data_IF_624680726120
#
_entry.id   IF_624680726120
#
_cell.length_a   1.000
_cell.length_b   1.000
_cell.length_c   1.000
_cell.angle_alpha   90.00
_cell.angle_beta   90.00
_cell.angle_gamma   90.00
#
_symmetry.space_group_name_H-M   'P 1'
#
loop_
_entity.id
_entity.type
_entity.pdbx_description
1 polymer ?
#
# COMPACT_ATOMS: atom_id res chain seq x y z
N UNK A 1 5.17 -7.87 -21.66
CA UNK A 1 5.75 -8.83 -21.07
C UNK A 1 6.11 -8.04 -19.47
N UNK A 2 5.50 -7.80 -18.15
CA UNK A 2 5.96 -6.69 -17.10
C UNK A 2 7.49 -7.09 -17.09
N UNK A 3 7.88 -5.81 -17.35
CA UNK A 3 9.44 -5.96 -16.57
C UNK A 3 9.48 -5.85 -15.00
N UNK A 4 9.57 -6.78 -14.71
CA UNK A 4 10.45 -7.59 -12.86
C UNK A 4 11.27 -6.11 -12.60
N UNK A 5 10.62 -5.22 -12.00
CA UNK A 5 12.05 -4.12 -11.35
C UNK A 5 12.33 -5.17 -9.96
N UNK A 6 13.73 -4.38 -10.39
CA UNK A 6 14.49 -5.47 -9.06
C UNK A 6 15.33 -4.75 -8.49
N UNK A 7 14.73 -4.89 -7.14
CA UNK A 7 15.42 -3.71 -6.26
C UNK A 7 16.31 -4.30 -4.83
N UNK A 8 17.68 -4.11 -4.97
CA UNK A 8 18.68 -4.68 -3.71
C UNK A 8 18.78 -6.44 -4.11
N UNK A 9 19.32 -6.76 -2.93
CA UNK A 9 19.98 -8.36 -3.34
C UNK A 9 18.55 -9.37 -3.60
N UNK A 10 18.78 -9.98 -4.52
CA UNK A 10 17.65 -11.12 -4.47
C UNK A 10 18.11 -12.29 -4.37
N UNK A 11 17.51 -13.80 -3.88
CA UNK A 11 17.48 -14.80 -3.84
C UNK A 11 18.18 -15.36 -5.27
N UNK A 12 18.81 -16.53 -5.27
CA UNK A 12 18.83 -16.72 -6.51
C UNK A 12 17.97 -18.09 -7.39
N UNK A 13 16.61 -18.31 -6.09
CA UNK A 13 15.41 -19.26 -6.50
C UNK A 13 14.83 -18.55 -5.00
N UNK A 14 13.12 -18.57 -5.35
CA UNK A 14 11.93 -18.80 -4.43
C UNK A 14 12.50 -19.88 -3.20
N UNK A 15 11.77 -19.64 -1.76
CA UNK A 15 11.60 -20.13 -1.20
C UNK A 15 12.97 -20.66 -0.22
N UNK A 16 13.93 -19.60 -0.27
CA UNK A 16 15.25 -20.04 0.30
C UNK A 16 15.31 -19.40 1.46
N UNK A 17 16.07 -20.41 2.50
CA UNK A 17 17.20 -19.78 3.40
C UNK A 17 18.00 -18.34 3.25
N UNK A 18 17.12 -17.44 3.13
CA UNK A 18 18.44 -16.31 2.49
C UNK A 18 19.59 -15.76 3.38
N UNK A 19 20.42 -16.09 3.84
CA UNK A 19 21.47 -15.80 4.41
C UNK A 19 22.44 -14.23 3.87
N UNK A 20 22.73 -13.40 4.88
CA UNK A 20 23.24 -12.72 4.39
C UNK A 20 24.68 -12.41 5.24
N UNK A 21 25.65 -13.76 4.76
CA UNK A 21 26.36 -14.09 4.98
C UNK A 21 27.39 -12.75 6.39
N UNK A 22 26.62 -12.69 7.50
CA UNK A 22 26.88 -11.71 8.11
C UNK A 22 27.31 -10.55 8.25
N UNK A 23 26.75 -9.66 6.97
CA UNK A 23 27.13 -8.54 6.40
C UNK A 23 25.71 -7.40 7.35
N UNK A 24 24.88 -8.28 7.77
CA UNK A 24 24.31 -7.49 8.86
C UNK A 24 23.26 -8.02 9.67
N UNK A 25 23.11 -8.00 11.16
CA UNK A 25 21.96 -8.71 12.53
C UNK A 25 21.02 -8.63 11.59
N UNK A 26 20.04 -9.77 11.55
CA UNK A 26 18.53 -9.56 11.43
C UNK A 26 17.90 -9.08 12.75
N UNK A 27 16.67 -9.98 13.12
CA UNK A 27 15.67 -9.02 14.65
C UNK A 27 16.51 -10.18 15.22
N UNK A 28 17.13 -11.50 15.28
CA UNK A 28 17.48 -11.44 16.21
C UNK A 28 19.27 -12.37 16.34
N UNK A 29 19.68 -11.68 15.63
CA UNK A 29 20.73 -11.37 15.25
C UNK A 29 21.53 -12.97 14.60
N UNK A 30 20.28 -13.48 13.40
CA UNK A 30 20.41 -14.32 12.90
C UNK A 30 21.15 -14.43 11.58
N UNK A 31 21.03 -13.57 11.24
CA UNK A 31 21.86 -13.17 10.04
C UNK A 31 21.17 -13.71 8.77
N UNK A 32 20.08 -14.08 8.61
CA UNK A 32 18.72 -14.02 7.97
C UNK A 32 17.93 -13.24 7.59
N UNK A 33 17.18 -13.19 6.81
CA UNK A 33 16.20 -12.54 5.73
C UNK A 33 14.79 -13.21 6.29
N UNK A 34 13.57 -12.59 6.55
CA UNK A 34 12.19 -13.11 6.76
C UNK A 34 11.95 -13.00 5.66
N UNK A 35 11.54 -14.29 4.85
CA UNK A 35 10.10 -14.30 3.79
C UNK A 35 8.93 -14.00 4.53
N UNK A 36 8.11 -12.80 3.19
CA UNK A 36 7.14 -12.82 3.14
C UNK A 36 6.45 -12.78 2.04
N UNK A 37 5.47 -13.80 1.63
CA UNK A 37 4.75 -13.39 -0.18
C UNK A 37 3.74 -12.87 0.25
N UNK A 38 3.67 -11.92 -1.30
CA UNK A 38 2.63 -10.53 -1.35
C UNK A 38 2.12 -11.42 -2.30
N UNK A 39 0.47 -11.23 -2.62
CA UNK A 39 -0.35 -11.65 -3.30
C UNK A 39 -1.44 -11.02 -3.75
N UNK A 40 -1.96 -10.76 -4.21
CA UNK A 40 -3.38 -10.24 -5.24
C UNK A 40 -4.46 -10.91 -5.05
N UNK A 41 -4.58 -12.11 -4.77
CA UNK A 41 -5.97 -12.78 -4.92
C UNK A 41 -5.55 -13.91 -4.20
N UNK A 42 -4.89 -14.24 -3.05
CA UNK A 42 -4.11 -15.37 -2.54
C UNK A 42 -3.61 -16.08 -2.77
N UNK A 43 -3.73 -17.57 -3.32
CA UNK A 43 -2.88 -18.78 -4.13
C UNK A 43 -3.34 -18.66 -5.36
N UNK A 44 -4.18 -18.10 -6.37
CA UNK A 44 -4.63 -17.91 -7.42
C UNK A 44 -4.38 -17.06 -8.72
N UNK A 45 -3.16 -16.26 -8.00
CA UNK A 45 -2.97 -14.99 -8.86
C UNK A 45 -1.87 -14.70 -8.98
N UNK A 46 -1.04 -14.06 -9.29
CA UNK A 46 0.32 -13.03 -9.43
C UNK A 46 1.04 -12.54 -7.71
N UNK A 47 1.79 -13.43 -7.42
CA UNK A 47 2.71 -12.92 -6.20
C UNK A 47 4.01 -12.70 -6.28
N UNK A 48 4.57 -11.80 -5.46
CA UNK A 48 6.40 -11.15 -4.97
C UNK A 48 6.36 -11.64 -3.77
N UNK A 49 7.80 -12.10 -3.87
CA UNK A 49 8.15 -12.98 -2.62
C UNK A 49 9.25 -11.68 -2.13
N UNK A 50 9.05 -10.77 -0.97
CA UNK A 50 10.00 -10.11 -0.65
C UNK A 50 10.42 -10.69 1.00
N UNK A 51 11.73 -10.46 1.05
CA UNK A 51 12.92 -10.91 1.59
C UNK A 51 13.01 -9.84 3.12
N UNK A 52 12.73 -9.45 4.21
CA UNK A 52 13.06 -8.37 5.21
C UNK A 52 13.82 -8.89 5.79
N UNK A 53 14.46 -7.61 6.47
CA UNK A 53 15.81 -7.49 7.92
C UNK A 53 15.06 -8.27 9.11
N UNK A 54 13.80 -7.61 9.51
CA UNK A 54 12.75 -8.16 10.54
C UNK A 54 11.52 -8.23 9.96
N UNK A 55 11.17 -9.75 10.87
CA UNK A 55 9.92 -10.32 10.67
C UNK A 55 8.27 -9.19 10.21
N UNK A 56 8.02 -9.52 9.39
CA UNK A 56 6.95 -8.36 8.96
C UNK A 56 5.09 -8.35 10.20
N UNK A 57 5.01 -9.79 10.89
CA UNK A 57 4.59 -10.22 11.50
C UNK A 57 4.41 -9.22 12.76
N UNK A 58 5.71 -8.16 13.11
CA UNK A 58 5.27 -7.41 14.28
C UNK A 58 4.11 -6.46 14.61
N UNK A 59 3.27 -6.77 14.51
CA UNK A 59 2.44 -5.73 14.60
C UNK A 59 1.41 -5.71 15.87
N UNK A 60 1.68 -4.55 16.20
CA UNK A 60 1.34 -4.76 18.39
C UNK A 60 -0.50 -4.16 18.53
N UNK A 61 -0.48 -3.53 17.52
CA UNK A 61 -1.96 -3.00 17.66
C UNK A 61 -1.95 -2.17 16.39
N UNK A 62 -3.60 -2.38 16.37
CA UNK A 62 -3.90 -1.62 14.84
C UNK A 62 -5.40 -1.00 16.11
N UNK A 63 -5.56 0.03 15.22
CA UNK A 63 -6.27 1.34 15.56
C UNK A 63 -7.52 1.68 14.50
N UNK A 64 -8.79 1.47 14.31
CA UNK A 64 -9.34 2.46 13.71
C UNK A 64 -9.45 4.21 13.72
N UNK A 65 -8.79 4.87 12.49
CA UNK A 65 -8.42 6.68 12.65
C UNK A 65 -9.59 6.57 12.55
N UNK A 66 -10.11 6.51 11.33
CA UNK A 66 -11.79 7.60 11.29
C UNK A 66 -12.45 6.15 9.96
N UNK A 67 -13.54 6.16 10.11
CA UNK A 67 -15.05 5.71 9.76
C UNK A 67 -15.67 7.28 8.70
N UNK A 68 -15.48 7.04 7.52
CA UNK A 68 -16.16 8.25 6.94
C UNK A 68 -16.63 7.33 5.67
N UNK A 69 -17.82 7.84 5.64
CA UNK A 69 -18.98 7.44 4.37
C UNK A 69 -19.18 9.07 3.38
N UNK A 70 -18.55 8.65 2.59
CA UNK A 70 -18.90 9.95 1.27
C UNK A 70 -20.68 9.81 1.03
N UNK A 71 -20.75 11.28 1.38
CA UNK A 71 -22.26 11.40 0.78
C UNK A 71 -21.72 11.87 -0.55
N UNK A 72 -23.24 11.30 -1.10
CA UNK A 72 -23.67 11.41 -2.78
C UNK A 72 -23.71 12.92 -3.00
N UNK A 73 -23.84 14.31 -4.24
CA UNK A 73 -24.36 15.09 -4.28
C UNK A 73 -25.80 15.01 -4.23
N UNK A 74 -27.05 15.52 -3.72
CA UNK A 74 -28.53 15.44 -4.23
C UNK A 74 -28.51 14.92 -5.36
N UNK A 75 -29.97 14.41 -5.46
CA UNK A 75 -30.43 13.67 -6.85
C UNK A 75 -30.80 15.23 -7.86
N UNK A 76 -29.41 15.60 -8.08
CA UNK A 76 -29.51 17.13 -9.11
C UNK A 76 -29.66 16.35 -10.76
N UNK A 77 -30.60 16.69 -11.48
CA UNK A 77 -30.19 16.30 -13.08
C UNK A 77 -28.76 16.05 -13.60
N UNK A 78 -28.57 15.45 -14.41
CA UNK A 78 -26.78 15.50 -14.78
C UNK A 78 -26.55 16.51 -15.55
N UNK A 79 -25.51 17.24 -15.24
CA UNK A 79 -25.29 18.63 -16.09
C UNK A 79 -23.87 18.55 -15.85
N UNK A 80 -22.96 19.21 -16.75
CA UNK A 80 -22.33 19.76 -17.51
C UNK A 80 -21.51 20.35 -16.14
N UNK A 81 -20.51 20.29 -14.94
CA UNK A 81 -20.08 20.33 -13.72
C UNK A 81 -18.32 21.16 -14.24
N UNK A 82 -18.16 22.41 -13.98
CA UNK A 82 -16.79 22.88 -13.81
C UNK A 82 -16.53 22.96 -12.36
N UNK A 83 -15.20 22.06 -12.35
CA UNK A 83 -15.18 21.90 -10.80
C UNK A 83 -13.89 22.14 -10.61
N UNK A 84 -14.04 23.53 -9.78
CA UNK A 84 -12.73 24.28 -9.20
C UNK A 84 -12.08 24.12 -7.98
N UNK A 85 -11.09 22.98 -8.20
CA UNK A 85 -10.66 22.38 -7.20
C UNK A 85 -9.51 23.08 -6.68
N UNK A 86 -8.59 24.11 -7.52
CA UNK A 86 -7.58 24.77 -7.46
C UNK A 86 -7.53 25.60 -5.75
N UNK A 87 -8.73 26.23 -5.61
CA UNK A 87 -8.80 27.17 -4.15
C UNK A 87 -8.85 26.41 -3.24
N UNK A 88 -9.19 25.20 -3.03
CA UNK A 88 -9.62 24.03 -1.82
C UNK A 88 -7.87 24.27 -1.09
N UNK A 89 -8.05 24.97 0.05
CA UNK A 89 -7.05 24.61 0.82
C UNK A 89 -6.58 23.12 0.97
N UNK A 90 -5.14 23.34 1.06
CA UNK A 90 -4.51 21.87 1.08
C UNK A 90 -4.82 21.65 3.26
N UNK A 91 -4.63 20.91 3.84
CA UNK A 91 -4.77 20.55 5.19
C UNK A 91 -3.95 19.02 5.72
N UNK A 92 -3.60 18.94 6.63
CA UNK A 92 -3.40 17.81 7.34
C UNK A 92 -1.98 17.15 6.64
N UNK A 93 -2.39 16.09 6.79
CA UNK A 93 -1.09 14.71 5.95
C UNK A 93 -1.84 14.20 4.99
N UNK A 94 -0.82 12.95 4.33
CA UNK A 94 -1.12 12.27 2.90
C UNK A 94 -2.16 11.43 3.42
N UNK A 95 -2.78 11.17 4.60
CA UNK A 95 -4.09 10.15 4.82
C UNK A 95 -5.29 11.44 5.33
N UNK A 96 -5.28 12.42 5.95
CA UNK A 96 -6.03 12.95 6.21
C UNK A 96 -6.44 14.36 5.57
N UNK A 97 -5.63 14.92 4.85
CA UNK A 97 -5.47 16.15 3.84
C UNK A 97 -6.40 15.60 2.93
N UNK A 98 -6.54 14.36 2.57
CA UNK A 98 -7.38 14.33 1.07
C UNK A 98 -9.04 14.85 1.09
N UNK A 99 -9.10 15.26 -0.05
CA UNK A 99 -10.84 15.62 -0.15
C UNK A 99 -11.44 15.01 -1.25
N UNK A 100 -12.07 14.04 -0.80
CA UNK A 100 -12.65 13.85 -2.33
C UNK A 100 -13.72 14.42 -2.73
N UNK A 101 -13.73 14.06 -4.37
CA UNK A 101 -14.11 15.33 -4.94
C UNK A 101 -15.32 14.53 -5.81
N UNK A 102 -15.16 13.06 -6.04
CA UNK A 102 -16.00 12.25 -7.47
C UNK A 102 -15.57 11.27 -6.53
N UNK A 103 -16.82 10.14 -6.85
CA UNK A 103 -16.64 8.67 -6.33
C UNK A 103 -17.74 8.18 -6.76
N UNK A 104 -17.82 6.42 -7.54
CA UNK A 104 -18.77 6.02 -7.68
C UNK A 104 -18.31 4.85 -6.69
N UNK A 105 -18.86 3.56 -6.66
CA UNK A 105 -19.73 1.92 -5.92
C UNK A 105 -17.80 1.19 -6.29
N UNK A 106 -16.76 2.10 -6.95
CA UNK A 106 -15.48 1.25 -7.07
C UNK A 106 -14.22 1.97 -7.17
N UNK A 107 -14.81 3.80 -7.06
CA UNK A 107 -13.43 4.49 -6.94
C UNK A 107 -13.87 5.52 -5.94
N UNK A 108 -12.66 6.48 -5.83
CA UNK A 108 -12.83 7.53 -5.62
C UNK A 108 -11.91 8.38 -6.17
N UNK A 109 -12.08 9.61 -6.45
CA UNK A 109 -10.74 11.10 -6.55
C UNK A 109 -11.05 11.84 -5.63
N UNK A 110 -9.59 11.78 -5.27
CA UNK A 110 -9.23 12.91 -4.63
C UNK A 110 -8.37 14.12 -5.12
N UNK A 111 -8.43 14.95 -4.15
CA UNK A 111 -7.18 16.25 -4.18
C UNK A 111 -6.58 16.35 -3.21
N UNK A 112 -5.33 15.73 -3.42
CA UNK A 112 -4.28 15.74 -2.41
C UNK A 112 -3.70 17.15 -2.34
#
# INVERSE_FOLDING_TARGET
>A
MPYYHKLGEMPRKHHIWFHRNGAAPTYKNEGIAYEHVITTEGFNEAYSIMYHLRPPTRVRSVKLLKCEELKKVTDSPLRHHHLKTAKIPRRGDIYTGRVPILFNQDMTAWRA
#
